data_IF_329066072709
#
_entry.id   IF_329066072709
#
_cell.length_a   1.000
_cell.length_b   1.000
_cell.length_c   1.000
_cell.angle_alpha   90.00
_cell.angle_beta   90.00
_cell.angle_gamma   90.00
#
_symmetry.space_group_name_H-M   'P 1'
#
loop_
_entity.id
_entity.type
_entity.pdbx_description
1 polymer ?
#
# COMPACT_ATOMS: atom_id res chain seq x y z
N UNK A 1 26.43 27.41 18.28
CA UNK A 1 24.55 26.56 18.81
C UNK A 1 24.38 25.85 18.29
N UNK A 2 24.59 24.26 18.75
CA UNK A 2 24.29 23.09 18.06
C UNK A 2 22.62 23.02 17.82
N UNK A 3 22.05 22.54 16.53
CA UNK A 3 21.37 22.43 16.12
C UNK A 3 20.52 21.21 16.81
N UNK A 4 20.65 20.74 17.89
CA UNK A 4 19.66 19.79 18.71
C UNK A 4 18.13 19.47 17.63
N UNK A 5 18.87 18.65 16.62
CA UNK A 5 17.47 17.81 15.34
C UNK A 5 16.34 17.40 16.23
N UNK A 6 14.93 17.89 16.09
CA UNK A 6 13.81 17.89 17.33
C UNK A 6 13.59 16.31 16.79
N UNK A 7 14.11 14.99 17.28
CA UNK A 7 13.61 13.66 16.89
C UNK A 7 12.28 13.84 17.39
N UNK A 8 11.86 14.23 18.32
CA UNK A 8 10.33 14.26 19.10
C UNK A 8 9.40 14.50 17.95
N UNK A 9 9.24 15.80 17.46
CA UNK A 9 8.92 16.31 16.55
C UNK A 9 8.64 15.64 15.31
N UNK A 10 9.83 15.04 14.41
CA UNK A 10 9.59 14.48 13.68
C UNK A 10 8.87 12.93 13.84
N UNK A 11 8.98 12.19 14.90
CA UNK A 11 8.27 11.23 15.20
C UNK A 11 6.74 11.35 15.56
N UNK A 12 6.39 12.09 16.33
CA UNK A 12 4.61 12.79 16.43
C UNK A 12 4.48 12.89 15.33
N UNK A 13 4.93 13.91 15.00
CA UNK A 13 4.71 14.29 13.43
C UNK A 13 3.83 13.31 12.32
N UNK A 14 5.22 12.43 12.21
CA UNK A 14 4.63 10.92 11.22
C UNK A 14 3.74 10.51 12.20
N UNK A 15 3.60 9.89 13.77
CA UNK A 15 2.24 9.47 14.14
C UNK A 15 1.38 9.96 13.85
N UNK A 16 0.78 11.10 14.04
CA UNK A 16 -0.02 12.02 13.80
C UNK A 16 -0.63 11.67 12.31
N UNK A 17 0.19 12.12 10.96
CA UNK A 17 0.18 11.55 9.57
C UNK A 17 -0.23 10.09 9.29
N UNK A 18 0.47 8.92 10.18
CA UNK A 18 -0.13 7.95 10.36
C UNK A 18 -1.39 7.25 10.46
N UNK A 19 -2.11 8.34 11.97
CA UNK A 19 -3.42 8.20 12.53
C UNK A 19 -4.77 8.94 11.35
N UNK A 20 -4.14 10.14 11.01
CA UNK A 20 -4.94 10.82 9.94
C UNK A 20 -5.49 9.82 8.32
N UNK A 21 -4.13 8.76 8.20
CA UNK A 21 -4.17 7.98 6.92
C UNK A 21 -5.26 6.21 7.57
N UNK A 22 -5.29 6.37 8.60
CA UNK A 22 -6.04 5.31 9.45
C UNK A 22 -7.55 5.75 8.66
N UNK A 23 -7.51 7.41 9.52
CA UNK A 23 -9.24 7.49 9.41
C UNK A 23 -9.45 7.98 7.77
N UNK A 24 -8.85 8.09 6.88
CA UNK A 24 -9.36 8.24 5.96
C UNK A 24 -9.62 6.73 4.92
N UNK A 25 -8.54 5.96 5.39
CA UNK A 25 -9.02 4.50 4.75
C UNK A 25 -9.94 3.80 5.54
N UNK A 26 -10.39 3.91 6.80
CA UNK A 26 -11.03 3.64 7.52
C UNK A 26 -12.73 3.91 7.47
N UNK A 27 -12.92 5.17 6.97
CA UNK A 27 -14.11 5.78 6.57
C UNK A 27 -14.25 5.30 5.29
N UNK A 28 -13.61 5.18 4.30
CA UNK A 28 -13.60 4.22 3.41
C UNK A 28 -13.80 2.75 3.52
N UNK A 29 -13.58 2.21 4.17
CA UNK A 29 -13.78 0.65 4.86
C UNK A 29 -15.31 0.69 5.48
N UNK A 30 -15.65 1.42 6.45
CA UNK A 30 -17.24 1.94 6.57
C UNK A 30 -18.25 1.63 5.55
N UNK A 31 -17.11 2.86 4.51
CA UNK A 31 -18.72 2.96 3.39
C UNK A 31 -18.74 1.78 2.69
N UNK A 32 -17.29 1.18 2.27
CA UNK A 32 -17.58 -0.23 1.70
C UNK A 32 -18.79 -0.97 2.39
N UNK A 33 -18.72 -1.30 3.83
CA UNK A 33 -19.12 -2.16 4.66
C UNK A 33 -20.61 -1.41 4.03
N UNK A 34 -20.99 -0.28 4.33
CA UNK A 34 -22.40 -0.01 4.46
C UNK A 34 -23.02 -0.94 2.69
N UNK A 35 -22.32 -0.15 1.88
CA UNK A 35 -22.75 -0.67 0.50
C UNK A 35 -22.93 -2.08 0.31
N UNK A 36 -21.94 -2.96 0.88
CA UNK A 36 -21.82 -4.58 1.26
C UNK A 36 -22.74 -5.18 1.71
N UNK A 37 -23.54 -4.53 2.54
CA UNK A 37 -24.88 -4.82 3.57
C UNK A 37 -25.66 -4.58 2.73
N UNK A 38 -25.93 -3.36 2.15
CA UNK A 38 -27.24 -3.33 0.84
C UNK A 38 -27.44 -4.15 -0.37
N UNK A 39 -25.85 -4.52 -0.69
CA UNK A 39 -26.15 -5.39 -2.27
C UNK A 39 -25.21 -6.31 -2.05
N UNK A 40 -25.45 -7.12 -1.03
CA UNK A 40 -24.48 -8.19 -0.83
C UNK A 40 -24.56 -9.14 -2.50
N UNK A 41 -24.89 -9.76 -3.05
CA UNK A 41 -25.32 -10.53 -3.78
C UNK A 41 -24.65 -10.05 -5.03
N UNK A 42 -24.64 -8.28 -5.19
CA UNK A 42 -23.72 -7.74 -6.55
C UNK A 42 -22.22 -7.66 -6.09
N UNK A 43 -22.00 -7.59 -4.58
CA UNK A 43 -20.11 -8.07 -4.30
C UNK A 43 -20.14 -8.64 -4.29
N UNK A 44 -20.74 -9.99 -4.13
CA UNK A 44 -20.34 -11.44 -4.40
C UNK A 44 -19.96 -11.96 -5.62
N UNK A 45 -20.60 -11.40 -6.81
CA UNK A 45 -20.86 -11.57 -7.97
C UNK A 45 -19.33 -10.46 -8.39
N UNK A 46 -18.99 -9.15 -8.14
CA UNK A 46 -18.00 -8.25 -8.14
C UNK A 46 -16.66 -8.95 -7.76
N UNK A 47 -16.93 -9.71 -6.54
CA UNK A 47 -15.81 -10.35 -6.19
C UNK A 47 -15.13 -11.60 -6.83
N UNK A 48 -16.01 -12.51 -7.37
CA UNK A 48 -15.39 -13.28 -8.34
C UNK A 48 -14.73 -13.17 -9.80
N UNK A 49 -15.16 -11.98 -10.29
CA UNK A 49 -14.52 -11.16 -11.29
C UNK A 49 -12.72 -11.02 -11.30
N UNK A 50 -12.36 -10.83 -9.56
CA UNK A 50 -11.17 -10.65 -9.04
C UNK A 50 -10.53 -11.95 -9.15
N UNK A 51 -9.06 -12.10 -9.63
CA UNK A 51 -8.53 -13.26 -9.73
C UNK A 51 -7.70 -13.26 -7.98
N UNK A 52 -8.13 -14.27 -7.03
CA UNK A 52 -7.54 -14.63 -6.07
C UNK A 52 -6.16 -14.48 -5.83
N UNK A 53 -5.52 -15.29 -7.05
CA UNK A 53 -3.95 -15.96 -6.50
C UNK A 53 -3.27 -15.22 -6.79
N UNK A 54 -3.61 -13.82 -7.83
CA UNK A 54 -2.92 -13.03 -8.43
C UNK A 54 -2.65 -11.90 -6.89
N UNK A 55 -4.08 -11.62 -6.45
CA UNK A 55 -4.56 -10.76 -5.32
C UNK A 55 -3.50 -11.48 -3.88
N UNK A 56 -3.64 -12.73 -4.12
CA UNK A 56 -2.59 -13.61 -2.95
C UNK A 56 -1.66 -13.74 -2.79
N UNK A 57 -0.60 -13.62 -4.24
CA UNK A 57 0.82 -13.55 -3.96
C UNK A 57 0.98 -12.22 -3.99
N UNK A 58 0.54 -10.97 -4.39
CA UNK A 58 0.49 -9.63 -4.57
C UNK A 58 0.65 -9.32 -2.63
N UNK A 59 -0.08 -10.03 -1.83
CA UNK A 59 0.07 -10.02 -0.48
C UNK A 59 1.04 -10.75 0.12
N UNK A 60 1.51 -11.65 -0.18
CA UNK A 60 2.40 -12.32 0.54
C UNK A 60 3.87 -11.55 -0.06
N UNK A 61 4.22 -11.29 -1.45
CA UNK A 61 5.27 -9.66 -1.92
C UNK A 61 5.22 -8.76 -0.88
N UNK A 62 4.21 -8.34 -0.89
CA UNK A 62 4.14 -6.63 0.44
C UNK A 62 4.66 -7.21 1.68
N UNK A 63 4.12 -8.59 2.24
CA UNK A 63 4.48 -8.86 3.73
C UNK A 63 5.94 -8.69 3.87
N UNK A 64 6.37 -9.71 2.25
CA UNK A 64 7.88 -10.13 2.55
C UNK A 64 8.32 -8.42 2.07
N UNK A 65 8.53 -7.71 1.53
CA UNK A 65 8.81 -6.46 1.47
C UNK A 65 8.78 -5.62 2.64
N UNK A 66 7.72 -5.89 3.46
CA UNK A 66 7.35 -4.94 5.07
C UNK A 66 8.84 -5.88 6.07
N UNK A 67 8.77 -7.38 6.13
CA UNK A 67 9.68 -7.94 6.43
C UNK A 67 11.60 -7.20 6.19
N UNK A 68 11.54 -7.02 5.28
CA UNK A 68 12.97 -6.71 4.59
C UNK A 68 13.38 -5.09 4.90
N UNK A 69 11.97 -4.27 5.13
CA UNK A 69 11.82 -2.79 5.19
C UNK A 69 12.65 -2.77 6.64
N UNK A 70 11.80 -3.92 7.53
CA UNK A 70 12.25 -3.43 8.98
C UNK A 70 13.70 -4.50 9.29
N UNK A 71 14.38 -5.47 8.63
CA UNK A 71 15.63 -6.09 8.64
C UNK A 71 16.41 -4.91 8.07
N UNK A 72 16.32 -3.85 7.01
CA UNK A 72 17.07 -2.96 6.36
C UNK A 72 17.51 -1.89 8.04
N UNK A 73 16.65 -1.71 8.86
CA UNK A 73 16.37 -0.61 9.68
C UNK A 73 17.33 -1.48 10.69
N UNK A 74 17.11 -2.52 11.27
CA UNK A 74 18.24 -4.05 12.05
C UNK A 74 20.06 -3.79 11.60
N UNK A 75 19.95 -3.90 10.19
CA UNK A 75 21.26 -3.51 9.70
C UNK A 75 21.64 -2.44 9.76
N UNK A 76 21.02 -1.24 9.01
CA UNK A 76 21.35 0.35 9.92
C UNK A 76 21.99 0.18 11.37
N UNK A 77 20.99 -0.19 12.46
CA UNK A 77 22.07 -0.57 13.67
C UNK A 77 22.99 -0.83 14.24
N UNK A 78 23.16 -2.48 13.56
CA UNK A 78 24.76 -2.92 13.35
C UNK A 78 25.61 -2.52 12.21
N UNK A 79 25.45 -1.12 12.03
CA UNK A 79 26.43 -0.80 11.18
C UNK A 79 26.72 -1.28 10.10
N UNK A 80 25.61 -1.78 9.41
CA UNK A 80 25.81 -2.94 8.08
C UNK A 80 24.75 -1.76 7.17
N UNK A 81 25.91 -0.84 6.32
CA UNK A 81 24.89 -0.02 5.68
C UNK A 81 24.68 -1.08 4.08
N UNK A 82 25.33 -1.75 3.67
CA UNK A 82 25.69 -2.62 2.85
C UNK A 82 24.66 -3.79 2.45
N UNK A 83 24.12 -4.04 3.64
CA UNK A 83 23.04 -5.42 3.92
C UNK A 83 21.82 -4.33 3.97
N UNK A 84 21.93 -3.27 4.42
CA UNK A 84 20.43 -3.05 4.39
C UNK A 84 20.27 -1.87 3.38
N UNK A 85 20.96 -1.30 2.39
CA UNK A 85 20.71 -0.97 0.75
C UNK A 85 20.38 -2.17 0.34
N UNK A 86 20.51 -3.55 0.42
CA UNK A 86 20.02 -4.59 -0.25
C UNK A 86 18.85 -5.22 -0.09
N UNK A 87 18.77 -5.05 1.38
CA UNK A 87 17.26 -5.13 1.82
C UNK A 87 16.11 -3.95 1.23
N UNK A 88 16.77 -2.79 1.29
CA UNK A 88 15.82 -1.57 0.63
C UNK A 88 15.92 -1.85 -1.18
N UNK A 89 16.11 -2.01 -1.24
CA UNK A 89 16.22 -2.56 -3.00
C UNK A 89 15.37 -3.50 -3.33
N UNK A 90 15.32 -4.67 -2.52
CA UNK A 90 14.81 -5.91 -2.48
C UNK A 90 13.24 -5.38 -2.16
N UNK A 91 12.83 -4.39 -1.62
CA UNK A 91 11.39 -4.01 -1.03
C UNK A 91 10.91 -2.82 -2.33
N UNK A 92 11.83 -2.33 -2.19
CA UNK A 92 11.64 -1.65 -3.80
C UNK A 92 11.05 -2.60 -4.73
N UNK A 93 11.96 -3.76 -5.12
CA UNK A 93 11.64 -4.83 -6.24
C UNK A 93 10.07 -5.13 -6.03
N UNK A 94 9.97 -5.31 -4.64
CA UNK A 94 8.60 -6.27 -4.47
C UNK A 94 6.95 -5.27 -5.22
N UNK A 95 7.96 -3.50 -4.09
CA UNK A 95 6.45 -2.92 -4.16
C UNK A 95 6.50 -2.57 -6.45
N UNK A 96 7.56 -2.54 -7.02
CA UNK A 96 7.62 -2.54 -8.55
C UNK A 96 6.57 -3.70 -8.64
N UNK A 97 6.81 -5.10 -8.45
CA UNK A 97 5.81 -5.90 -8.87
C UNK A 97 4.47 -5.99 -8.42
N UNK A 98 4.46 -5.33 -7.52
CA UNK A 98 2.71 -5.12 -6.68
C UNK A 98 2.04 -4.09 -8.53
N UNK A 99 2.71 -2.66 -8.70
CA UNK A 99 2.36 -2.07 -9.40
C UNK A 99 1.79 -2.75 -10.47
N UNK A 100 2.73 -3.66 -11.17
CA UNK A 100 3.00 -4.11 -12.52
C UNK A 100 2.03 -4.46 -12.69
N UNK A 101 1.88 -5.71 -11.64
CA UNK A 101 0.81 -6.54 -11.38
C UNK A 101 -1.13 -5.78 -11.48
N UNK A 102 -0.72 -4.55 -11.09
CA UNK A 102 -1.95 -3.85 -10.52
C UNK A 102 -2.27 -3.52 -12.11
N UNK A 103 -1.25 -2.75 -12.81
CA UNK A 103 -1.46 -2.57 -13.70
C UNK A 103 -2.05 -2.69 -14.99
N UNK A 104 -1.34 -4.64 -14.85
CA UNK A 104 -1.56 -5.53 -15.82
C UNK A 104 -3.40 -5.76 -15.67
N UNK A 105 -3.77 -5.79 -14.17
CA UNK A 105 -5.19 -6.09 -13.55
C UNK A 105 -6.44 -5.28 -14.06
N UNK A 106 -5.65 -3.73 -13.91
CA UNK A 106 -6.78 -3.00 -13.91
C UNK A 106 -6.75 -2.30 -15.93
N UNK A 107 -5.50 -2.88 -16.62
CA UNK A 107 -5.77 -2.96 -17.90
C UNK A 107 -6.56 -3.71 -18.59
N UNK A 108 -6.60 -5.05 -18.37
CA UNK A 108 -7.74 -5.64 -18.51
C UNK A 108 -8.43 -5.23 -18.24
N UNK A 109 -9.15 -5.12 -17.56
CA UNK A 109 -10.90 -4.88 -16.77
C UNK A 109 -11.16 -3.32 -17.67
N UNK A 110 -10.34 -2.92 -17.58
CA UNK A 110 -10.45 -1.55 -18.79
C UNK A 110 -11.01 -1.66 -20.53
N UNK A 111 -9.73 -2.86 -20.65
CA UNK A 111 -10.29 -3.39 -21.63
C UNK A 111 -11.11 -4.30 -22.04
N UNK A 112 -12.07 -4.82 -21.01
CA UNK A 112 -13.64 -5.44 -21.17
C UNK A 112 -14.27 -4.45 -20.77
N UNK A 113 -14.61 -3.34 -20.66
CA UNK A 113 -15.37 -2.19 -20.54
C UNK A 113 -16.04 -2.35 -18.99
N UNK A 114 -15.10 -2.30 -18.22
CA UNK A 114 -15.60 -3.10 -16.79
C UNK A 114 -14.75 -1.82 -15.91
N UNK A 115 -15.16 -0.56 -16.00
CA UNK A 115 -15.18 0.69 -16.41
C UNK A 115 -16.44 1.63 -14.97
N UNK A 116 -16.08 2.51 -14.08
CA UNK A 116 -16.90 3.27 -13.73
C UNK A 116 -18.05 3.70 -14.76
N UNK A 117 -19.67 3.95 -14.69
CA UNK A 117 -19.96 4.47 -16.14
C UNK A 117 -19.48 3.96 -17.54
N UNK A 118 -19.10 2.69 -17.80
CA UNK A 118 -18.71 2.14 -18.96
C UNK A 118 -20.65 2.34 -19.67
N UNK A 119 -20.67 2.07 -20.70
CA UNK A 119 -21.80 1.95 -21.54
C UNK A 119 -22.55 0.32 -21.17
N UNK A 120 -21.79 -0.39 -21.08
CA UNK A 120 -22.18 -1.85 -20.43
C UNK A 120 -21.88 -1.82 -18.90
N UNK A 121 -21.77 -1.19 -18.10
CA UNK A 121 -21.96 -0.50 -16.57
C UNK A 121 -23.19 0.05 -16.34
N UNK A 122 -23.70 0.79 -17.20
CA UNK A 122 -24.71 1.77 -17.58
C UNK A 122 -26.41 1.09 -17.47
N UNK A 123 -25.76 -0.26 -18.40
CA UNK A 123 -26.74 -1.55 -18.88
C UNK A 123 -26.61 -2.56 -17.70
N UNK A 124 -25.45 -1.99 -16.67
CA UNK A 124 -25.47 -3.26 -15.41
C UNK A 124 -26.14 -2.70 -14.45
N UNK A 125 -26.60 -3.76 -13.06
CA UNK A 125 -27.28 -3.54 -11.81
C UNK A 125 -26.57 -2.71 -11.03
N UNK A 126 -27.42 -1.67 -10.65
CA UNK A 126 -26.35 -0.44 -9.44
C UNK A 126 -25.57 -1.15 -8.65
N UNK A 127 -25.77 -1.82 -8.37
CA UNK A 127 -24.97 -2.32 -6.98
C UNK A 127 -23.12 -2.90 -7.69
N UNK A 128 -23.79 -3.45 -9.08
CA UNK A 128 -22.07 -3.77 -9.60
C UNK A 128 -21.14 -2.58 -9.84
N UNK A 129 -22.12 -1.60 -10.06
CA UNK A 129 -21.32 0.14 -10.94
C UNK A 129 -20.70 0.08 -9.50
N UNK A 130 -21.34 0.45 -8.39
CA UNK A 130 -20.97 0.67 -7.15
C UNK A 130 -20.26 0.07 -6.61
N UNK A 131 -19.91 -1.17 -6.73
CA UNK A 131 -19.13 -2.33 -6.54
C UNK A 131 -16.69 -1.93 -6.72
N UNK A 132 -17.38 -1.88 -8.16
CA UNK A 132 -16.41 -1.18 -9.17
C UNK A 132 -15.88 -0.07 -8.86
N UNK A 133 -16.71 0.66 -8.48
CA UNK A 133 -16.60 2.06 -8.11
C UNK A 133 -15.72 2.45 -6.84
N UNK A 134 -16.24 1.50 -5.91
CA UNK A 134 -15.22 1.63 -4.42
C UNK A 134 -14.11 0.67 -4.92
N UNK A 135 -13.82 -0.25 -5.48
CA UNK A 135 -12.62 -0.73 -5.65
C UNK A 135 -11.59 -0.23 -6.76
N UNK A 136 -12.36 0.42 -7.51
CA UNK A 136 -11.14 1.64 -8.10
C UNK A 136 -10.74 2.84 -7.39
N UNK A 137 -11.43 3.65 -6.74
CA UNK A 137 -11.21 4.40 -5.70
C UNK A 137 -10.38 4.05 -4.27
N UNK A 138 -10.82 2.63 -3.57
CA UNK A 138 -9.48 2.33 -2.58
C UNK A 138 -8.29 1.82 -2.95
N UNK A 139 -8.60 0.85 -4.33
CA UNK A 139 -7.26 0.74 -5.02
C UNK A 139 -6.19 1.31 -5.26
N UNK A 140 -7.33 2.23 -5.93
CA UNK A 140 -6.35 3.81 -6.69
C UNK A 140 -5.26 4.19 -5.70
N UNK A 141 -6.16 4.83 -4.60
CA UNK A 141 -5.97 5.55 -3.24
C UNK A 141 -4.41 4.66 -2.82
N UNK A 142 -4.84 3.46 -2.80
CA UNK A 142 -3.65 2.32 -2.10
C UNK A 142 -2.31 2.37 -3.05
N UNK A 143 -2.79 2.19 -4.35
CA UNK A 143 -1.60 2.56 -5.00
C UNK A 143 -0.69 3.62 -5.46
N UNK A 144 -1.17 4.82 -5.18
CA UNK A 144 -0.72 5.77 -4.74
C UNK A 144 0.23 5.90 -3.76
N UNK A 145 -0.44 5.47 -2.41
CA UNK A 145 0.53 5.32 -1.06
C UNK A 145 1.64 4.59 -1.42
N UNK A 146 1.17 3.44 -2.11
CA UNK A 146 2.67 2.34 -2.70
C UNK A 146 3.61 2.92 -2.92
N UNK A 147 3.11 4.23 -4.46
CA UNK A 147 4.15 4.82 -4.76
C UNK A 147 4.90 6.11 -4.12
N UNK A 148 4.30 6.73 -3.27
CA UNK A 148 4.79 7.98 -2.41
C UNK A 148 5.67 6.99 -1.39
N UNK A 149 5.14 5.53 -0.81
CA UNK A 149 6.05 4.90 -0.04
C UNK A 149 7.69 4.60 -0.97
N UNK A 150 7.30 4.29 -2.54
CA UNK A 150 8.49 3.61 -2.88
C UNK A 150 9.61 4.53 -3.03
N UNK A 151 9.25 5.82 -3.31
CA UNK A 151 9.83 7.33 -3.17
C UNK A 151 10.70 7.30 -1.74
N UNK A 152 9.80 7.32 -0.78
CA UNK A 152 10.35 7.42 0.65
C UNK A 152 11.69 6.44 0.98
N UNK A 153 11.31 4.97 0.47
CA UNK A 153 12.37 4.53 0.39
C UNK A 153 13.71 4.68 -0.62
N UNK A 154 13.12 4.85 -1.61
CA UNK A 154 14.40 5.32 -2.87
C UNK A 154 15.14 6.43 -2.13
N UNK A 155 14.53 7.29 -1.29
CA UNK A 155 15.42 8.50 -0.91
C UNK A 155 16.08 8.03 0.65
N UNK A 156 15.64 7.02 1.39
CA UNK A 156 16.19 6.57 2.09
C UNK A 156 17.26 5.55 1.49
N UNK A 157 17.34 4.75 0.58
CA UNK A 157 17.99 3.84 -0.02
C UNK A 157 19.59 5.05 -0.27
N UNK A 158 19.31 5.88 -1.01
CA UNK A 158 20.09 6.70 -1.48
C UNK A 158 20.96 7.79 -0.42
N UNK A 159 20.22 8.07 0.59
CA UNK A 159 20.80 8.38 1.86
C UNK A 159 21.60 7.21 2.36
N UNK A 160 21.29 6.29 2.49
CA UNK A 160 22.36 4.93 3.07
C UNK A 160 23.70 4.88 2.49
N UNK A 161 23.12 5.27 1.08
CA UNK A 161 24.51 4.99 0.39
C UNK A 161 25.49 5.74 0.13
N UNK A 162 24.49 7.31 0.79
CA UNK A 162 25.22 8.54 0.96
C UNK A 162 26.26 8.35 2.12
N UNK A 163 26.00 7.29 2.96
CA UNK A 163 26.44 7.73 4.69
C UNK A 163 25.85 8.78 5.51
N UNK A 164 24.59 8.74 4.89
CA UNK A 164 23.93 10.13 6.13
C UNK A 164 23.04 9.58 6.65
N UNK A 165 22.80 8.57 6.44
CA UNK A 165 21.78 7.64 7.05
C UNK A 165 22.62 6.44 8.12
N UNK A 166 23.31 6.68 8.76
CA UNK A 166 23.74 5.85 10.24
C UNK A 166 23.30 5.47 11.14
N UNK A 167 23.67 4.96 12.31
CA UNK A 167 23.11 4.16 13.51
C UNK A 167 23.11 5.24 14.40
N UNK A 168 23.60 6.76 14.04
CA UNK A 168 23.42 7.50 15.06
C UNK A 168 22.26 8.32 14.30
N UNK A 169 21.85 8.13 13.31
CA UNK A 169 21.09 9.34 12.66
C UNK A 169 19.98 8.36 11.40
N UNK A 170 19.62 7.38 11.96
CA UNK A 170 18.21 6.26 10.96
C UNK A 170 17.05 6.68 11.13
N UNK A 171 16.68 7.91 11.84
CA UNK A 171 15.27 8.28 11.76
C UNK A 171 14.51 8.78 10.85
N UNK A 172 15.12 8.91 9.73
CA UNK A 172 14.46 9.29 8.34
C UNK A 172 13.95 7.65 7.75
N UNK A 173 14.72 7.00 7.50
CA UNK A 173 14.49 5.27 7.43
C UNK A 173 13.44 4.66 8.70
N UNK A 174 13.52 5.06 9.48
CA UNK A 174 12.29 4.13 10.59
C UNK A 174 11.11 4.82 10.04
N UNK A 175 11.00 6.12 9.86
CA UNK A 175 9.58 6.77 9.60
C UNK A 175 9.67 6.66 8.05
N UNK A 176 10.28 6.27 7.07
CA UNK A 176 9.93 5.65 5.81
C UNK A 176 9.26 4.45 5.82
N UNK A 177 10.40 3.90 7.14
CA UNK A 177 9.74 2.16 7.07
C UNK A 177 8.29 2.05 8.30
N UNK A 178 8.09 3.10 8.89
CA UNK A 178 6.48 3.12 9.38
C UNK A 178 5.14 3.46 8.51
N UNK A 179 5.60 4.40 7.23
CA UNK A 179 4.47 5.00 6.12
C UNK A 179 4.59 3.44 5.69
N UNK A 180 5.65 2.69 5.26
CA UNK A 180 5.74 1.32 4.74
C UNK A 180 4.77 0.32 4.98
N UNK A 181 4.86 0.00 6.29
CA UNK A 181 3.89 -0.71 7.27
C UNK A 181 2.93 -0.36 7.12
N UNK A 182 2.46 0.73 7.17
CA UNK A 182 1.01 1.29 6.97
C UNK A 182 -0.16 1.02 5.85
N UNK A 183 1.18 1.23 5.13
CA UNK A 183 0.28 1.24 3.49
C UNK A 183 0.43 -0.64 3.36
N UNK A 184 0.79 -1.62 4.01
CA UNK A 184 0.99 -2.98 4.07
C UNK A 184 -0.30 -3.67 4.13
N UNK A 185 -0.29 -2.77 5.97
CA UNK A 185 -1.27 -3.11 6.70
C UNK A 185 -2.98 -2.79 6.31
N UNK A 186 -2.82 -1.44 5.26
CA UNK A 186 -4.02 -1.34 4.54
C UNK A 186 -4.27 -2.23 3.50
N UNK A 187 -3.38 -2.51 2.83
CA UNK A 187 -3.51 -4.10 1.85
C UNK A 187 -4.01 -4.84 2.50
N UNK A 188 -3.86 -5.74 3.55
CA UNK A 188 -4.29 -6.42 4.44
C UNK A 188 -5.48 -6.58 4.41
N UNK A 189 -5.96 -5.67 4.63
CA UNK A 189 -7.33 -5.60 5.10
C UNK A 189 -8.23 -5.65 3.77
N UNK A 190 -7.68 -4.41 2.61
CA UNK A 190 -7.90 -4.40 1.63
C UNK A 190 -8.22 -5.70 0.54
N UNK A 191 -7.57 -6.98 0.35
CA UNK A 191 -7.26 -8.00 0.13
C UNK A 191 -8.50 -8.83 0.27
N UNK A 192 -8.87 -9.24 1.55
CA UNK A 192 -10.13 -10.27 1.99
C UNK A 192 -10.85 -9.30 1.65
N UNK A 193 -11.43 -8.21 1.92
CA UNK A 193 -12.63 -7.67 1.59
C UNK A 193 -12.93 -7.73 0.11
N UNK A 194 -11.58 -7.45 -0.79
CA UNK A 194 -12.66 -7.62 -2.27
C UNK A 194 -12.62 -8.69 -2.52
N UNK A 195 -10.74 -9.41 -2.54
CA UNK A 195 -11.09 -11.17 -3.20
C UNK A 195 -11.29 -12.05 -2.67
N UNK A 196 -12.05 -12.14 -1.37
CA UNK A 196 -12.34 -13.32 -0.14
C UNK A 196 -13.90 -13.21 -0.38
N UNK A 197 -14.36 -12.26 -0.23
CA UNK A 197 -15.51 -12.21 -0.43
C UNK A 197 -16.64 -13.00 -1.51
N UNK A 198 -17.28 -13.70 -0.70
CA UNK A 198 -17.90 -15.07 -1.45
C UNK A 198 -19.68 -15.08 -1.21
#
# INVERSE_FOLDING_TARGET
>A
MSSRRDTLGLRIGMWLFLYSEIILFGGLFVLYAVYYHNFPDFFVAGGRELNRIIGALNTVVLLVSSFTVAASITAIQREKPRQAAGFLLFSLGCGLIFLVNKYFEWGAKIHHDIYPNSPTMQDAEPGLNIFFSLYYVITGLHGLHVIIGMVLLSVSLVLVLRGRVNAGRFTMLENSGLYWHLVDLIWIFVFPMFYLVL
#
